data_IF_709903753465
#
_entry.id   IF_709903753465
#
_cell.length_a   1.000
_cell.length_b   1.000
_cell.length_c   1.000
_cell.angle_alpha   90.00
_cell.angle_beta   90.00
_cell.angle_gamma   90.00
#
_symmetry.space_group_name_H-M   'P 1'
#
loop_
_entity.id
_entity.type
_entity.pdbx_description
1 polymer ?
#
# COMPACT_ATOMS: atom_id res chain seq x y z
N UNK A 1 22.24 2.73 26.07
CA UNK A 1 20.96 2.29 26.27
C UNK A 1 19.60 2.36 25.72
N UNK A 2 18.83 1.74 25.17
CA UNK A 2 17.93 2.41 24.55
C UNK A 2 17.07 3.26 25.28
N UNK A 3 16.39 4.70 24.92
CA UNK A 3 15.60 5.37 25.36
C UNK A 3 14.56 4.89 26.32
N UNK A 4 14.29 5.71 27.47
CA UNK A 4 13.21 4.79 28.11
C UNK A 4 11.99 5.72 28.47
N UNK A 5 12.62 7.06 28.40
CA UNK A 5 11.55 7.71 28.61
C UNK A 5 11.24 9.27 27.82
N UNK A 6 10.14 9.73 27.46
CA UNK A 6 10.00 10.79 26.36
C UNK A 6 10.49 11.76 26.32
N UNK A 7 10.91 12.32 28.01
CA UNK A 7 12.04 13.06 28.24
C UNK A 7 13.42 13.15 28.18
N UNK A 8 13.99 12.07 27.54
CA UNK A 8 15.24 11.55 26.88
C UNK A 8 15.14 12.20 26.04
N UNK A 9 13.95 11.94 24.61
CA UNK A 9 14.10 13.04 23.42
C UNK A 9 14.60 14.67 23.61
N UNK A 10 14.10 15.30 24.52
CA UNK A 10 13.95 16.55 24.81
C UNK A 10 15.63 16.86 24.76
N UNK A 11 16.41 16.98 25.39
CA UNK A 11 17.93 17.34 25.41
C UNK A 11 18.28 17.12 24.18
N UNK A 12 18.40 16.05 23.74
CA UNK A 12 18.78 16.14 22.10
C UNK A 12 18.47 17.00 21.35
N UNK A 13 16.96 17.08 21.09
CA UNK A 13 16.43 17.78 20.39
C UNK A 13 16.58 19.65 20.51
N UNK A 14 16.66 19.48 21.62
CA UNK A 14 16.99 20.78 22.04
C UNK A 14 18.53 21.24 21.98
N UNK A 15 19.65 20.71 22.21
CA UNK A 15 20.46 21.30 21.64
C UNK A 15 20.79 21.06 20.54
N UNK A 16 20.25 20.01 19.52
CA UNK A 16 20.02 20.13 18.04
C UNK A 16 19.66 21.76 17.53
N UNK A 17 18.60 21.83 18.11
CA UNK A 17 18.00 23.39 17.28
C UNK A 17 19.13 24.62 18.15
N UNK A 18 19.38 24.86 19.30
CA UNK A 18 20.10 25.67 19.60
C UNK A 18 21.45 25.42 18.87
N UNK A 19 22.05 24.65 18.78
CA UNK A 19 22.89 24.64 17.64
C UNK A 19 22.54 25.36 16.31
N UNK A 20 21.99 25.33 16.00
CA UNK A 20 21.74 26.01 14.64
C UNK A 20 20.83 27.28 14.81
N UNK A 21 21.27 27.79 16.00
CA UNK A 21 20.92 29.50 16.46
C UNK A 21 19.51 29.61 16.64
N UNK A 22 18.71 29.00 17.29
CA UNK A 22 17.39 29.08 17.87
C UNK A 22 17.56 29.09 19.14
N UNK A 23 16.60 29.95 19.48
CA UNK A 23 16.37 30.09 21.30
C UNK A 23 15.33 28.78 21.43
N UNK A 24 15.14 28.23 22.76
CA UNK A 24 14.36 27.15 22.53
C UNK A 24 14.08 26.86 24.11
N UNK A 25 12.18 26.93 24.24
CA UNK A 25 11.76 26.07 25.30
C UNK A 25 10.94 25.58 25.41
N UNK A 26 10.96 24.70 26.70
CA UNK A 26 10.14 23.46 26.14
C UNK A 26 8.51 23.83 27.10
N UNK A 27 7.78 23.08 27.02
CA UNK A 27 6.30 22.93 27.89
C UNK A 27 5.52 24.56 27.60
N UNK A 28 5.89 24.83 26.42
CA UNK A 28 5.04 26.15 26.11
C UNK A 28 3.79 26.25 25.14
N UNK A 29 2.61 26.75 25.99
CA UNK A 29 1.57 26.66 25.85
C UNK A 29 1.16 24.71 25.54
N UNK A 30 1.42 23.78 26.10
CA UNK A 30 1.00 22.42 25.93
C UNK A 30 2.13 21.67 24.60
N UNK A 31 3.06 22.82 23.52
CA UNK A 31 3.88 22.46 23.23
C UNK A 31 5.39 21.60 23.63
N UNK A 32 5.82 20.54 23.61
CA UNK A 32 6.38 19.93 23.76
C UNK A 32 8.50 20.92 23.84
N UNK A 33 8.65 21.37 22.49
CA UNK A 33 9.59 22.19 22.34
C UNK A 33 9.15 23.04 21.67
N UNK A 34 9.41 24.61 21.46
CA UNK A 34 9.23 25.37 21.03
C UNK A 34 10.35 26.06 20.68
N UNK A 35 11.02 26.88 19.13
CA UNK A 35 12.11 27.04 19.08
C UNK A 35 11.58 28.44 18.53
N UNK A 36 12.64 29.71 18.51
CA UNK A 36 12.59 30.71 17.75
C UNK A 36 13.66 31.51 16.94
N UNK A 37 13.83 31.95 15.96
CA UNK A 37 14.90 32.10 15.65
C UNK A 37 14.47 33.38 14.33
N UNK A 38 14.58 34.42 15.08
CA UNK A 38 14.37 35.80 14.65
C UNK A 38 12.75 35.97 14.69
N UNK A 39 12.00 35.91 13.49
CA UNK A 39 10.47 36.07 13.63
C UNK A 39 9.54 34.26 12.72
N UNK A 40 10.81 33.74 13.33
CA UNK A 40 10.12 32.14 12.74
C UNK A 40 10.19 31.16 13.56
N UNK A 41 9.24 30.63 13.97
CA UNK A 41 8.43 29.70 14.69
C UNK A 41 8.61 28.31 14.28
N UNK A 42 8.91 27.47 15.33
CA UNK A 42 9.59 25.88 14.90
C UNK A 42 8.75 25.25 16.38
N UNK A 43 7.83 24.45 16.27
CA UNK A 43 7.37 23.48 16.91
C UNK A 43 7.94 22.35 16.59
N UNK A 44 8.06 21.87 17.83
CA UNK A 44 8.47 19.97 17.95
C UNK A 44 7.50 19.22 18.85
N UNK A 45 7.05 18.26 18.36
CA UNK A 45 6.24 17.39 19.62
C UNK A 45 6.98 16.13 19.32
N UNK A 46 7.33 15.37 20.63
CA UNK A 46 7.73 14.20 20.97
C UNK A 46 7.38 13.02 21.47
N UNK A 47 7.41 11.88 21.08
CA UNK A 47 7.28 10.80 21.14
C UNK A 47 8.43 9.51 20.99
N UNK A 48 8.52 8.28 21.75
CA UNK A 48 9.53 7.77 22.01
C UNK A 48 8.93 6.71 20.59
N UNK A 49 7.86 6.60 20.17
CA UNK A 49 7.63 5.39 18.97
C UNK A 49 6.48 6.64 18.22
N UNK A 50 6.73 6.72 16.72
CA UNK A 50 5.69 6.85 15.87
C UNK A 50 4.31 6.26 16.16
N UNK A 51 3.13 7.15 16.30
CA UNK A 51 2.13 6.72 16.60
C UNK A 51 0.76 7.89 16.13
N UNK A 52 -0.49 7.61 15.89
CA UNK A 52 -1.35 8.55 15.36
C UNK A 52 -1.70 10.01 16.67
N UNK A 53 -1.43 9.92 18.00
CA UNK A 53 -1.54 10.83 18.46
C UNK A 53 -0.66 12.00 18.68
N UNK A 54 0.83 11.64 18.24
CA UNK A 54 1.85 12.35 17.71
C UNK A 54 1.26 12.85 16.31
N UNK A 55 0.70 12.48 15.37
CA UNK A 55 0.60 12.71 14.05
C UNK A 55 -0.40 13.88 14.69
N UNK A 56 -1.68 13.74 15.09
CA UNK A 56 -2.63 14.47 15.36
C UNK A 56 -2.25 15.81 16.43
N UNK A 57 -1.27 15.48 17.27
CA UNK A 57 -0.75 16.64 17.62
C UNK A 57 0.15 17.77 17.05
N UNK A 58 0.76 17.07 15.81
CA UNK A 58 1.61 17.92 15.12
C UNK A 58 0.62 18.12 14.02
N UNK A 59 -0.14 18.13 13.62
CA UNK A 59 -1.55 18.60 12.86
C UNK A 59 -1.86 19.69 13.64
N UNK A 60 -2.08 19.36 14.52
CA UNK A 60 -3.12 20.60 15.45
C UNK A 60 -1.86 22.19 15.54
N UNK A 61 -0.65 21.76 16.03
CA UNK A 61 -0.11 22.81 15.79
C UNK A 61 0.98 23.57 13.86
N UNK A 62 0.18 22.73 13.37
CA UNK A 62 0.10 23.58 11.87
C UNK A 62 -0.74 24.53 11.68
N UNK A 63 -2.25 24.86 12.52
CA UNK A 63 -2.33 25.67 12.92
C UNK A 63 -1.44 27.34 13.12
N UNK A 64 -0.63 27.23 13.61
CA UNK A 64 0.36 28.19 14.36
C UNK A 64 1.40 28.59 13.74
N UNK A 65 1.97 27.56 12.81
CA UNK A 65 3.50 27.61 12.27
C UNK A 65 2.96 26.33 11.02
N UNK A 66 3.74 26.77 9.75
CA UNK A 66 4.09 25.68 8.50
C UNK A 66 5.39 24.60 9.13
N UNK A 67 5.67 24.98 10.48
CA UNK A 67 7.46 24.51 10.64
C UNK A 67 7.06 23.86 12.29
N UNK A 68 6.76 22.68 11.66
CA UNK A 68 6.07 21.78 12.80
C UNK A 68 7.20 20.25 12.81
N UNK A 69 7.67 19.54 13.76
CA UNK A 69 8.43 18.74 13.04
C UNK A 69 7.99 17.38 14.25
N UNK A 70 7.64 16.31 13.84
CA UNK A 70 7.64 15.44 14.84
C UNK A 70 9.16 14.88 15.51
N UNK A 71 9.21 14.37 16.66
CA UNK A 71 10.33 13.65 16.84
C UNK A 71 10.17 12.29 17.45
N UNK A 72 10.89 11.57 17.33
CA UNK A 72 11.28 9.90 17.79
C UNK A 72 12.28 9.26 18.32
N UNK A 73 12.26 8.34 18.87
CA UNK A 73 13.74 7.37 18.71
C UNK A 73 13.42 6.64 17.16
N UNK A 74 14.90 6.79 16.66
CA UNK A 74 15.30 6.27 15.62
C UNK A 74 15.22 4.93 15.55
N UNK A 75 14.11 4.44 14.41
CA UNK A 75 13.27 3.14 14.39
C UNK A 75 14.61 1.79 14.43
N UNK A 76 14.92 1.10 14.66
CA UNK A 76 16.05 0.16 14.52
C UNK A 76 15.82 -0.56 12.87
N UNK A 77 14.60 -0.31 12.08
CA UNK A 77 14.14 -0.50 10.75
C UNK A 77 14.04 0.08 9.68
N UNK A 78 14.85 1.45 9.31
CA UNK A 78 14.65 2.37 8.56
C UNK A 78 14.99 2.13 7.59
N UNK A 79 14.99 0.88 6.48
CA UNK A 79 14.59 0.42 5.41
C UNK A 79 13.34 -0.37 5.11
N UNK A 80 13.05 -0.11 5.90
CA UNK A 80 10.96 -1.06 5.94
C UNK A 80 10.35 -0.54 5.78
N UNK A 81 9.28 -1.10 4.63
CA UNK A 81 7.91 -0.91 3.96
C UNK A 81 7.50 0.26 4.84
N UNK A 82 7.08 0.00 5.88
CA UNK A 82 6.21 0.58 7.20
C UNK A 82 7.00 2.32 7.05
N UNK A 83 8.42 2.06 7.33
CA UNK A 83 9.20 3.16 7.57
C UNK A 83 9.23 4.33 6.60
N UNK A 84 9.34 3.55 5.21
CA UNK A 84 8.85 4.73 3.89
C UNK A 84 7.42 5.20 4.19
N UNK A 85 6.54 4.00 4.34
CA UNK A 85 4.82 4.99 4.84
C UNK A 85 4.95 5.58 5.53
N UNK A 86 5.15 5.73 7.02
CA UNK A 86 5.55 6.83 7.49
C UNK A 86 6.44 8.00 7.15
N UNK A 87 7.27 8.11 6.50
CA UNK A 87 8.00 9.58 5.74
C UNK A 87 7.09 9.92 4.46
N UNK A 88 6.52 8.78 4.14
CA UNK A 88 4.85 9.37 3.07
C UNK A 88 3.83 10.37 3.56
N UNK A 89 3.86 9.78 5.00
CA UNK A 89 2.86 10.37 5.80
C UNK A 89 3.27 11.64 6.22
N UNK A 90 4.31 11.85 7.07
CA UNK A 90 4.73 13.26 7.04
C UNK A 90 4.98 14.24 6.39
N UNK A 91 5.46 13.48 4.93
CA UNK A 91 5.53 14.50 3.72
C UNK A 91 4.17 14.79 3.13
N UNK A 92 3.18 14.22 3.45
CA UNK A 92 1.51 14.17 2.93
C UNK A 92 0.88 15.59 3.48
N UNK A 93 1.88 15.26 4.93
CA UNK A 93 0.58 16.03 6.03
C UNK A 93 1.76 17.53 5.61
N UNK A 94 2.73 17.66 5.41
CA UNK A 94 3.69 18.67 5.72
C UNK A 94 4.43 18.61 6.93
N UNK A 95 4.24 17.86 7.51
CA UNK A 95 5.37 17.51 8.71
C UNK A 95 6.91 17.40 8.19
N UNK A 96 7.22 17.62 9.30
CA UNK A 96 8.83 17.58 9.68
C UNK A 96 8.82 16.36 10.23
N UNK A 97 10.24 15.33 10.19
CA UNK A 97 10.34 14.74 11.15
C UNK A 97 11.75 14.22 11.61
N UNK A 98 11.94 14.03 12.74
CA UNK A 98 13.27 13.90 13.38
C UNK A 98 13.77 12.53 14.14
N UNK A 99 15.04 12.01 14.18
CA UNK A 99 15.03 10.88 14.93
C UNK A 99 16.12 10.68 15.90
N UNK A 100 16.31 10.56 17.02
CA UNK A 100 17.09 10.81 18.01
C UNK A 100 17.76 9.61 18.26
N UNK A 101 18.67 9.30 17.78
CA UNK A 101 19.40 7.53 18.27
C UNK A 101 19.53 7.47 19.09
N UNK A 102 19.10 6.10 19.19
CA UNK A 102 18.43 5.04 20.63
C UNK A 102 19.94 5.06 21.67
N UNK A 103 21.38 5.55 21.21
CA UNK A 103 22.43 4.99 22.05
C UNK A 103 23.83 5.56 21.52
N UNK A 104 24.36 5.69 22.39
CA UNK A 104 25.54 6.53 21.56
C UNK A 104 25.17 8.08 22.02
N UNK A 105 25.72 8.72 21.60
CA UNK A 105 25.69 10.13 21.39
C UNK A 105 24.63 11.23 21.14
N UNK A 106 23.20 10.09 21.08
CA UNK A 106 21.93 10.59 20.64
C UNK A 106 21.83 11.63 19.57
N UNK A 107 22.60 10.99 18.94
CA UNK A 107 22.17 12.20 17.11
C UNK A 107 21.15 12.22 16.86
N UNK A 108 20.85 13.75 16.61
CA UNK A 108 19.44 13.57 15.88
C UNK A 108 19.78 14.00 14.41
N UNK A 109 18.89 13.32 13.68
CA UNK A 109 19.40 13.34 11.95
C UNK A 109 17.34 14.00 11.90
N UNK A 110 17.59 14.75 10.96
CA UNK A 110 16.25 15.29 9.91
C UNK A 110 15.91 14.02 9.23
N UNK A 111 14.86 13.38 9.04
CA UNK A 111 14.59 12.60 7.72
C UNK A 111 13.52 13.19 6.82
N UNK A 112 12.82 14.07 7.31
CA UNK A 112 12.04 14.87 6.37
C UNK A 112 11.62 16.27 6.69
N UNK A 113 12.01 17.36 6.10
CA UNK A 113 11.24 19.10 5.91
C UNK A 113 10.37 18.94 5.91
N UNK A 114 9.40 19.71 6.76
CA UNK A 114 8.20 20.48 6.84
C UNK A 114 8.13 21.28 5.55
N UNK A 115 7.52 20.47 4.47
CA UNK A 115 6.89 20.82 3.08
C UNK A 115 5.55 21.45 2.37
N UNK A 116 5.52 22.03 1.94
CA UNK A 116 4.04 21.50 1.65
C UNK A 116 4.25 20.48 0.26
N UNK A 117 2.87 19.22 0.70
CA UNK A 117 2.75 18.35 0.12
C UNK A 117 2.10 18.66 -1.78
N UNK A 118 2.86 18.23 -2.77
CA UNK A 118 2.27 18.37 -3.92
C UNK A 118 2.16 16.68 -4.48
N UNK A 119 0.89 16.15 -4.77
CA UNK A 119 0.62 15.33 -5.13
C UNK A 119 1.09 14.61 -6.45
N UNK A 120 1.77 13.80 -6.88
CA UNK A 120 2.25 12.95 -7.95
C UNK A 120 0.83 11.54 -8.58
N UNK A 121 0.48 11.63 -8.84
CA UNK A 121 -0.23 10.78 -9.82
C UNK A 121 0.74 10.02 -10.53
N UNK A 122 0.77 8.65 -10.12
CA UNK A 122 1.03 7.74 -11.15
C UNK A 122 -0.10 7.23 -11.82
N UNK A 123 0.07 7.66 -13.01
CA UNK A 123 -0.29 7.35 -14.63
C UNK A 123 -0.55 5.98 -15.07
N UNK A 124 0.66 5.46 -14.82
CA UNK A 124 0.59 3.89 -15.10
C UNK A 124 -0.13 3.15 -14.10
N UNK A 125 -0.38 2.81 -13.09
CA UNK A 125 -0.90 2.58 -12.34
C UNK A 125 -2.56 3.01 -11.92
N UNK A 126 -2.65 4.13 -12.49
CA UNK A 126 -4.39 4.83 -12.86
C UNK A 126 -4.70 4.29 -14.31
N UNK A 127 -3.15 3.75 -15.17
CA UNK A 127 -4.49 3.31 -16.64
C UNK A 127 -4.44 1.91 -16.31
N UNK A 128 -3.51 1.11 -15.60
CA UNK A 128 -3.75 -0.37 -14.85
C UNK A 128 -5.43 -0.44 -14.40
N UNK A 129 -5.77 0.08 -13.39
CA UNK A 129 -7.07 0.25 -12.54
C UNK A 129 -8.05 0.59 -13.85
N UNK A 130 -8.02 1.38 -14.49
CA UNK A 130 -8.83 1.80 -15.40
C UNK A 130 -9.46 0.99 -16.79
N UNK A 131 -8.35 -0.03 -17.38
CA UNK A 131 -8.22 -1.00 -17.66
C UNK A 131 -8.97 -2.23 -17.33
N UNK A 132 -8.26 -2.30 -15.68
CA UNK A 132 -9.43 -3.59 -14.94
C UNK A 132 -10.82 -3.43 -15.32
N UNK A 133 -11.27 -1.95 -14.58
CA UNK A 133 -12.85 -1.73 -14.42
C UNK A 133 -13.23 -2.12 -15.78
N UNK A 134 -12.64 -1.59 -17.01
CA UNK A 134 -13.19 -1.30 -18.33
C UNK A 134 -13.68 -2.98 -18.73
N UNK A 135 -12.63 -3.79 -18.12
CA UNK A 135 -12.67 -5.39 -18.43
C UNK A 135 -13.57 -5.93 -17.71
N UNK A 136 -14.43 -5.45 -16.75
CA UNK A 136 -15.28 -6.21 -15.92
C UNK A 136 -16.86 -6.35 -16.51
N UNK A 137 -17.23 -7.33 -16.17
CA UNK A 137 -18.57 -7.59 -17.02
C UNK A 137 -19.69 -7.49 -15.82
N UNK A 138 -19.59 -6.64 -15.34
CA UNK A 138 -20.92 -6.16 -14.33
C UNK A 138 -19.82 -6.44 -12.95
N UNK A 139 -20.78 -6.03 -11.26
CA UNK A 139 -20.48 -5.78 -10.57
C UNK A 139 -20.72 -6.47 -9.59
N UNK A 140 -20.09 -7.54 -9.96
CA UNK A 140 -20.33 -9.26 -9.07
C UNK A 140 -19.67 -9.05 -7.65
N UNK A 141 -18.92 -8.05 -7.19
CA UNK A 141 -17.96 -8.26 -5.95
C UNK A 141 -18.55 -6.85 -5.03
N UNK A 142 -19.32 -7.51 -4.31
CA UNK A 142 -19.95 -7.15 -2.87
C UNK A 142 -18.73 -6.69 -1.99
N UNK A 143 -18.07 -5.11 -1.83
CA UNK A 143 -16.88 -4.35 -1.06
C UNK A 143 -17.02 -5.17 0.80
N UNK A 144 -16.25 -5.71 0.79
CA UNK A 144 -16.11 -6.23 2.65
C UNK A 144 -16.33 -7.58 2.96
N UNK A 145 -16.17 -8.25 1.88
CA UNK A 145 -16.23 -9.87 2.14
C UNK A 145 -15.16 -10.71 2.36
N UNK A 146 -14.43 -10.65 2.95
CA UNK A 146 -12.84 -10.96 3.39
C UNK A 146 -12.55 -12.68 3.19
N UNK A 147 -13.58 -13.16 2.45
CA UNK A 147 -13.55 -14.75 2.25
C UNK A 147 -13.85 -15.03 0.85
N UNK A 148 -14.42 -14.48 -0.24
CA UNK A 148 -14.64 -15.16 -1.51
C UNK A 148 -13.68 -13.86 -2.25
N UNK A 149 -13.20 -15.46 -3.24
CA UNK A 149 -12.18 -15.00 -4.34
C UNK A 149 -12.67 -13.73 -5.40
N UNK A 150 -12.21 -12.90 -5.01
CA UNK A 150 -12.28 -11.72 -5.92
C UNK A 150 -12.22 -11.82 -7.85
N UNK A 151 -13.43 -11.76 -7.73
CA UNK A 151 -13.46 -12.40 -9.87
C UNK A 151 -12.87 -10.65 -10.02
N UNK A 152 -11.83 -11.20 -11.02
CA UNK A 152 -11.44 -10.12 -11.38
C UNK A 152 -10.89 -10.16 -13.28
N UNK A 153 -11.06 -9.44 -14.14
CA UNK A 153 -11.14 -9.37 -15.45
C UNK A 153 -10.13 -10.16 -16.35
N UNK A 154 -9.48 -10.47 -15.29
CA UNK A 154 -8.22 -11.89 -15.78
C UNK A 154 -8.90 -13.55 -15.20
N UNK A 155 -9.64 -13.17 -13.76
CA UNK A 155 -10.21 -14.71 -13.80
C UNK A 155 -11.43 -14.89 -14.46
N UNK A 156 -12.04 -13.97 -15.13
CA UNK A 156 -13.16 -13.91 -15.62
C UNK A 156 -12.87 -14.09 -17.36
N UNK A 157 -11.80 -14.48 -17.73
CA UNK A 157 -11.20 -14.16 -19.30
C UNK A 157 -10.88 -15.83 -19.05
N UNK A 158 -10.12 -16.49 -18.14
CA UNK A 158 -9.63 -17.38 -17.52
C UNK A 158 -10.80 -18.25 -18.15
N UNK A 159 -12.00 -17.98 -17.15
CA UNK A 159 -13.00 -18.71 -17.23
C UNK A 159 -13.43 -18.89 -18.14
N UNK A 160 -13.88 -17.69 -19.31
CA UNK A 160 -14.08 -18.67 -20.74
C UNK A 160 -13.20 -18.80 -21.13
N UNK A 161 -12.01 -19.23 -21.20
CA UNK A 161 -11.29 -20.01 -22.09
C UNK A 161 -11.05 -20.99 -21.54
N UNK A 162 -11.39 -21.66 -20.03
CA UNK A 162 -11.53 -22.85 -19.94
C UNK A 162 -13.41 -23.35 -19.97
N UNK A 163 -14.10 -22.15 -19.78
CA UNK A 163 -15.28 -23.19 -20.34
C UNK A 163 -15.28 -23.32 -21.55
N UNK A 164 -14.77 -23.09 -22.64
CA UNK A 164 -14.84 -23.42 -23.81
C UNK A 164 -13.89 -24.46 -23.98
N UNK A 165 -12.83 -24.76 -23.55
CA UNK A 165 -11.94 -25.72 -23.99
C UNK A 165 -12.78 -26.99 -22.93
N UNK A 166 -13.39 -27.17 -22.07
CA UNK A 166 -14.47 -27.72 -21.49
C UNK A 166 -15.61 -28.55 -22.08
N UNK A 167 -16.20 -27.87 -23.33
CA UNK A 167 -16.90 -27.55 -24.31
C UNK A 167 -16.33 -28.30 -25.69
N UNK A 168 -15.28 -27.89 -25.87
CA UNK A 168 -14.60 -28.57 -27.20
C UNK A 168 -13.29 -29.47 -27.04
N UNK A 169 -12.83 -29.58 -26.10
CA UNK A 169 -11.79 -30.57 -26.00
C UNK A 169 -10.37 -29.77 -26.40
N UNK A 170 -9.01 -30.27 -26.95
CA UNK A 170 -8.07 -29.93 -27.31
C UNK A 170 -7.83 -28.76 -28.50
N UNK A 171 -7.78 -27.43 -28.19
CA UNK A 171 -8.05 -26.83 -29.06
C UNK A 171 -6.33 -25.66 -29.34
N UNK A 172 -6.56 -25.47 -31.03
CA UNK A 172 -6.16 -24.29 -30.95
C UNK A 172 -5.88 -22.94 -30.34
N UNK A 173 -4.91 -22.86 -29.77
CA UNK A 173 -4.86 -20.97 -29.41
C UNK A 173 -5.35 -20.18 -30.27
N UNK A 174 -5.70 -20.38 -31.45
CA UNK A 174 -6.58 -19.30 -32.68
C UNK A 174 -7.72 -19.47 -32.36
N UNK A 175 -8.26 -20.82 -32.46
CA UNK A 175 -9.61 -20.88 -32.07
C UNK A 175 -10.30 -20.58 -30.87
N UNK A 176 -9.69 -20.68 -29.53
CA UNK A 176 -9.53 -20.32 -28.51
C UNK A 176 -9.40 -18.59 -27.99
N UNK A 177 -8.60 -18.04 -29.13
CA UNK A 177 -9.05 -16.63 -28.76
C UNK A 177 -9.84 -16.29 -29.65
N UNK A 178 -10.56 -16.83 -31.00
CA UNK A 178 -11.66 -16.61 -31.33
C UNK A 178 -13.06 -16.62 -30.94
N UNK A 179 -13.17 -17.95 -30.38
CA UNK A 179 -14.39 -17.91 -29.78
C UNK A 179 -14.56 -18.00 -28.34
N UNK A 180 -13.28 -17.52 -27.43
CA UNK A 180 -13.68 -17.50 -25.99
C UNK A 180 -13.58 -15.96 -26.03
N UNK A 181 -13.55 -14.92 -26.91
CA UNK A 181 -13.33 -13.30 -26.95
C UNK A 181 -12.11 -13.40 -26.12
N UNK A 182 -11.19 -13.72 -26.27
CA UNK A 182 -9.98 -13.37 -25.76
C UNK A 182 -8.53 -13.03 -25.87
N UNK A 183 -8.78 -11.79 -26.27
CA UNK A 183 -7.62 -11.07 -26.69
C UNK A 183 -5.91 -11.48 -26.00
N UNK A 184 -6.18 -11.80 -24.85
CA UNK A 184 -4.85 -12.39 -23.55
C UNK A 184 -4.87 -13.75 -23.82
N UNK A 185 -5.74 -14.86 -24.33
CA UNK A 185 -5.47 -15.97 -24.34
C UNK A 185 -4.46 -16.82 -24.45
N UNK A 186 -3.52 -16.18 -25.12
CA UNK A 186 -2.05 -16.60 -25.16
C UNK A 186 -1.63 -16.38 -24.01
N UNK A 187 -1.23 -15.38 -23.30
CA UNK A 187 -0.74 -14.63 -22.24
C UNK A 187 -1.28 -15.74 -21.01
N UNK A 188 -2.77 -15.77 -20.90
CA UNK A 188 -3.75 -16.77 -19.84
C UNK A 188 -3.20 -18.33 -19.74
N UNK A 189 -3.39 -18.23 -20.93
CA UNK A 189 -2.68 -20.49 -20.81
C UNK A 189 -1.16 -20.23 -20.84
N UNK A 190 -0.74 -19.41 -21.16
CA UNK A 190 1.34 -19.40 -20.52
C UNK A 190 1.00 -19.15 -19.55
N UNK A 191 1.18 -18.13 -18.70
CA UNK A 191 1.47 -18.04 -17.26
C UNK A 191 0.13 -19.20 -16.64
N UNK A 192 -0.40 -19.66 -16.47
CA UNK A 192 -1.85 -20.34 -15.90
C UNK A 192 -1.67 -20.14 -14.57
N UNK A 193 -1.64 -18.54 -14.00
CA UNK A 193 -1.63 -18.22 -12.57
C UNK A 193 -2.60 -19.36 -11.84
N UNK A 194 -3.27 -19.86 -12.28
CA UNK A 194 -4.25 -21.11 -11.79
C UNK A 194 -4.34 -22.35 -11.61
N UNK A 195 -3.22 -23.17 -12.40
CA UNK A 195 -3.06 -24.27 -12.84
C UNK A 195 -4.29 -24.97 -13.99
N UNK A 196 -5.12 -24.27 -14.52
CA UNK A 196 -6.13 -24.80 -15.08
C UNK A 196 -6.02 -25.47 -16.39
N UNK A 197 -4.79 -25.11 -17.15
CA UNK A 197 -4.52 -25.02 -18.31
C UNK A 197 -3.18 -25.82 -18.49
N UNK A 198 -3.13 -27.00 -19.54
CA UNK A 198 -1.66 -27.71 -20.01
C UNK A 198 -1.82 -27.14 -21.72
N UNK A 199 -0.56 -27.63 -21.95
CA UNK A 199 -0.46 -27.60 -23.29
C UNK A 199 -0.05 -28.83 -24.09
N UNK A 200 -0.97 -29.99 -24.48
CA UNK A 200 -0.89 -30.74 -25.06
C UNK A 200 0.43 -31.32 -26.05
N UNK A 201 0.14 -30.48 -27.26
CA UNK A 201 1.19 -29.98 -28.13
C UNK A 201 1.52 -29.12 -28.45
N UNK A 202 2.07 -28.95 -29.30
CA UNK A 202 2.59 -27.63 -30.13
C UNK A 202 1.76 -26.62 -30.20
N UNK A 203 0.90 -25.53 -29.63
CA UNK A 203 0.00 -24.67 -30.11
C UNK A 203 -1.46 -25.34 -29.57
N UNK A 204 -1.67 -26.13 -28.70
CA UNK A 204 -3.23 -27.01 -28.80
C UNK A 204 -2.97 -27.03 -27.35
N UNK A 205 -4.06 -26.03 -26.41
CA UNK A 205 -4.19 -26.34 -24.95
C UNK A 205 -5.43 -27.10 -24.49
N UNK A 206 -5.66 -27.90 -23.30
CA UNK A 206 -6.66 -28.67 -23.07
C UNK A 206 -6.67 -27.77 -21.28
N UNK A 207 -7.78 -28.89 -21.11
CA UNK A 207 -7.69 -28.49 -19.68
C UNK A 207 -6.96 -29.71 -18.41
N UNK A 208 -6.64 -28.88 -17.28
CA UNK A 208 -6.23 -30.07 -16.40
C UNK A 208 -7.60 -30.33 -15.36
N UNK A 209 -7.31 -31.46 -14.71
CA UNK A 209 -8.03 -31.85 -13.68
C UNK A 209 -8.34 -30.78 -12.58
N UNK A 210 -7.61 -30.02 -12.16
CA UNK A 210 -7.81 -29.20 -10.77
C UNK A 210 -8.25 -27.66 -12.26
N UNK A 211 -8.35 -27.59 -13.42
CA UNK A 211 -8.91 -26.55 -14.17
C UNK A 211 -10.84 -27.10 -14.48
N UNK A 212 -11.16 -28.43 -14.87
CA UNK A 212 -12.14 -28.91 -14.42
C UNK A 212 -13.01 -29.45 -13.53
N UNK A 213 -12.57 -29.44 -11.94
CA UNK A 213 -12.79 -29.06 -10.53
C UNK A 213 -13.37 -28.17 -10.53
N UNK A 214 -12.33 -26.73 -10.71
CA UNK A 214 -12.52 -25.62 -10.72
C UNK A 214 -13.68 -24.89 -11.47
N UNK A 215 -14.08 -25.24 -12.48
CA UNK A 215 -15.42 -25.16 -13.18
C UNK A 215 -16.85 -25.67 -12.67
N UNK A 216 -16.66 -27.01 -12.17
CA UNK A 216 -18.10 -27.41 -11.22
C UNK A 216 -18.26 -26.81 -10.34
N UNK A 217 -17.28 -26.30 -9.21
CA UNK A 217 -17.47 -25.52 -8.09
C UNK A 217 -18.05 -24.08 -8.35
N UNK A 218 -17.77 -23.60 -9.54
CA UNK A 218 -18.55 -21.97 -10.33
C UNK A 218 -19.71 -22.66 -10.48
N UNK A 219 -20.14 -23.76 -10.67
CA UNK A 219 -21.62 -24.15 -11.52
C UNK A 219 -22.23 -25.03 -10.64
N UNK A 220 -22.33 -25.40 -9.37
CA UNK A 220 -23.10 -26.48 -8.72
C UNK A 220 -24.13 -26.78 -9.78
N UNK A 221 -23.91 -27.67 -10.63
CA UNK A 221 -25.33 -28.35 -11.37
C UNK A 221 -26.86 -28.33 -10.97
N UNK A 222 -27.65 -27.53 -11.40
CA UNK A 222 -29.06 -27.34 -11.25
C UNK A 222 -29.26 -29.12 -11.86
N UNK A 223 -29.30 -30.24 -11.23
CA UNK A 223 -29.65 -31.36 -11.26
C UNK A 223 -30.48 -32.18 -9.90
N UNK A 224 -31.59 -31.19 -10.09
CA UNK A 224 -32.82 -32.26 -8.79
C UNK A 224 -34.11 -31.31 -9.42
N UNK A 225 -34.34 -31.82 -10.76
CA UNK A 225 -36.26 -31.61 -11.01
C UNK A 225 -36.09 -32.21 -11.69
N UNK A 226 -36.47 -33.49 -12.00
CA UNK A 226 -37.49 -34.09 -13.16
C UNK A 226 -37.02 -35.96 -12.86
N UNK A 227 -37.42 -36.95 -11.99
CA UNK A 227 -38.36 -38.04 -12.41
C UNK A 227 -38.07 -38.96 -10.81
N UNK A 228 -39.24 -39.03 -10.32
CA UNK A 228 -40.42 -40.06 -10.69
C UNK A 228 -41.60 -39.59 -9.47
#
# INVERSE_FOLDING_TARGET
>A
MAMKLESDLYLPVKQFLEQQGYEVKGEVKSCDLMAVRDEAILIVELKLHFNLTLVLQGVERQKLTPNVYLAIERPRQTFSKKWRQVIGLCRRLGLGLLTVAGSGAHEVRVVCEPEPFHPRINYRRRKMLNAEFAGRTGDVNTGGVNRQPVMTAYKEEAIRIATFLRRNGPSRLKDIREEADSRKAASILQKNFYGWFVRETHGIYNLTAAGQAALAEMHPTQEQCSTQ
#
